data_IF_863766524475
#
_entry.id   IF_863766524475
#
_cell.length_a   1.000
_cell.length_b   1.000
_cell.length_c   1.000
_cell.angle_alpha   90.00
_cell.angle_beta   90.00
_cell.angle_gamma   90.00
#
_symmetry.space_group_name_H-M   'P 1'
#
loop_
_entity.id
_entity.type
_entity.pdbx_description
1 polymer ?
#
# COMPACT_ATOMS: atom_id res chain seq x y z
N UNK A 1 25.49 -17.75 -4.72
CA UNK A 1 24.53 -18.30 -5.10
C UNK A 1 22.84 -17.79 -4.05
N UNK A 2 22.45 -17.53 -4.99
CA UNK A 2 20.96 -17.52 -3.95
C UNK A 2 19.84 -18.78 -4.97
N UNK A 3 19.68 -19.72 -3.92
CA UNK A 3 18.12 -20.76 -4.07
C UNK A 3 17.84 -19.98 -2.79
N UNK A 4 16.11 -20.25 -3.81
CA UNK A 4 14.71 -20.17 -3.07
C UNK A 4 14.20 -21.52 -3.63
N UNK A 5 13.84 -22.22 -2.68
CA UNK A 5 12.55 -23.31 -2.71
C UNK A 5 11.30 -22.92 -2.32
N UNK A 6 10.41 -23.65 -3.16
CA UNK A 6 9.17 -23.67 -2.86
C UNK A 6 8.45 -25.10 -2.81
N UNK A 7 7.53 -25.68 -2.40
CA UNK A 7 7.06 -27.00 -2.26
C UNK A 7 5.53 -26.36 -2.56
N UNK A 8 5.09 -27.23 -3.94
CA UNK A 8 3.39 -27.03 -4.10
C UNK A 8 1.81 -28.01 -3.34
N UNK A 9 1.00 -27.44 -3.22
CA UNK A 9 -0.06 -28.31 -2.83
C UNK A 9 -0.29 -30.02 -2.80
N UNK A 10 0.50 -30.56 -3.98
CA UNK A 10 0.97 -31.95 -3.96
C UNK A 10 2.52 -32.38 -3.58
N UNK A 11 3.01 -31.61 -2.64
CA UNK A 11 4.14 -32.25 -2.30
C UNK A 11 5.64 -31.94 -2.84
N UNK A 12 5.21 -31.84 -4.48
CA UNK A 12 6.64 -31.38 -4.94
C UNK A 12 7.27 -30.38 -4.77
N UNK A 13 8.34 -30.14 -4.96
CA UNK A 13 9.54 -29.09 -4.99
C UNK A 13 10.68 -28.79 -5.99
N UNK A 14 10.26 -26.78 -6.34
CA UNK A 14 11.22 -27.04 -6.74
C UNK A 14 12.37 -25.85 -6.46
N UNK A 15 12.97 -25.80 -6.89
CA UNK A 15 14.30 -25.02 -6.42
C UNK A 15 15.05 -24.34 -7.70
N UNK A 16 15.00 -22.61 -7.38
CA UNK A 16 15.50 -21.79 -8.37
C UNK A 16 16.57 -21.32 -7.99
N UNK A 17 17.67 -21.41 -8.21
CA UNK A 17 19.10 -20.91 -7.89
C UNK A 17 20.42 -20.19 -9.20
N UNK A 18 20.08 -19.82 -10.41
CA UNK A 18 20.95 -19.74 -10.81
C UNK A 18 22.46 -20.54 -10.92
N UNK A 19 23.19 -20.50 -11.86
CA UNK A 19 24.40 -20.64 -12.35
C UNK A 19 25.31 -20.60 -12.87
N UNK A 20 26.64 -20.09 -12.92
CA UNK A 20 28.10 -19.60 -13.85
C UNK A 20 29.13 -20.10 -13.68
N UNK A 21 29.93 -19.81 -14.64
CA UNK A 21 31.27 -20.35 -14.31
C UNK A 21 32.18 -19.52 -15.21
N UNK A 22 33.34 -20.27 -15.30
CA UNK A 22 34.40 -19.17 -16.35
C UNK A 22 33.66 -19.48 -18.37
N UNK A 23 32.87 -20.53 -17.92
CA UNK A 23 32.19 -21.04 -19.77
C UNK A 23 30.76 -20.71 -19.54
N UNK A 24 30.21 -20.13 -18.65
CA UNK A 24 28.62 -19.58 -18.85
C UNK A 24 28.34 -18.36 -18.38
N UNK A 25 27.90 -17.05 -18.50
CA UNK A 25 27.14 -16.13 -17.68
C UNK A 25 26.43 -16.72 -16.95
N UNK A 26 26.17 -16.16 -16.05
CA UNK A 26 25.14 -15.99 -14.91
C UNK A 26 23.46 -16.32 -15.57
N UNK A 27 23.20 -17.85 -15.60
CA UNK A 27 22.05 -18.27 -16.04
C UNK A 27 20.75 -18.41 -14.74
N UNK A 28 19.72 -18.61 -14.67
CA UNK A 28 18.43 -18.37 -13.83
C UNK A 28 18.10 -20.33 -14.31
N UNK A 29 18.74 -21.00 -13.45
CA UNK A 29 18.52 -22.27 -13.60
C UNK A 29 17.28 -22.87 -12.56
N UNK A 30 16.27 -23.74 -12.66
CA UNK A 30 15.60 -24.10 -11.63
C UNK A 30 15.81 -25.86 -11.72
N UNK A 31 15.73 -27.15 -10.29
CA UNK A 31 15.65 -28.26 -10.41
C UNK A 31 14.63 -28.82 -9.25
N UNK A 32 14.11 -29.93 -9.73
CA UNK A 32 12.94 -30.00 -9.17
C UNK A 32 12.94 -31.60 -8.51
N UNK A 33 11.86 -31.75 -7.76
CA UNK A 33 11.41 -33.13 -7.26
C UNK A 33 9.80 -33.40 -7.68
N UNK A 34 9.47 -34.69 -7.67
CA UNK A 34 8.43 -34.99 -6.94
C UNK A 34 7.95 -35.53 -5.86
N UNK A 35 6.82 -35.40 -5.26
CA UNK A 35 6.54 -36.65 -3.87
C UNK A 35 6.86 -37.30 -3.78
N UNK A 36 6.78 -38.33 -5.08
CA UNK A 36 7.30 -39.43 -5.14
C UNK A 36 8.83 -40.00 -5.23
N UNK A 37 9.29 -38.55 -5.74
CA UNK A 37 11.31 -39.60 -5.76
C UNK A 37 11.64 -39.25 -4.63
N UNK A 38 12.49 -40.33 -4.83
CA UNK A 38 13.16 -41.10 -3.66
C UNK A 38 13.83 -39.91 -2.78
N UNK A 39 13.80 -39.85 -1.27
CA UNK A 39 14.53 -39.23 -0.53
C UNK A 39 15.68 -38.66 -0.99
N UNK A 40 16.18 -37.38 -0.82
CA UNK A 40 17.44 -37.23 -1.00
C UNK A 40 17.22 -36.65 -2.24
N UNK A 41 17.11 -36.57 -3.36
CA UNK A 41 17.04 -36.56 -4.78
C UNK A 41 16.41 -35.50 -5.26
N UNK A 42 16.56 -34.63 -6.09
CA UNK A 42 15.86 -33.74 -7.29
C UNK A 42 16.01 -34.57 -8.58
N UNK A 43 14.77 -35.76 -8.56
CA UNK A 43 14.75 -36.73 -9.56
C UNK A 43 14.54 -36.16 -10.78
N UNK A 44 13.50 -34.63 -10.89
CA UNK A 44 13.56 -33.83 -12.43
C UNK A 44 14.57 -33.41 -12.66
N UNK A 45 15.73 -33.62 -12.59
CA UNK A 45 16.58 -33.01 -13.54
C UNK A 45 16.57 -31.15 -13.04
N UNK A 46 17.54 -30.81 -13.98
CA UNK A 46 17.90 -29.44 -13.91
C UNK A 46 17.49 -28.99 -15.16
N UNK A 47 16.74 -27.74 -15.53
CA UNK A 47 16.49 -26.80 -16.52
C UNK A 47 16.73 -25.51 -16.62
N UNK A 48 16.60 -24.73 -17.57
CA UNK A 48 17.53 -23.50 -18.27
C UNK A 48 15.96 -22.74 -17.77
N UNK A 49 15.50 -21.90 -16.73
CA UNK A 49 14.53 -20.46 -17.24
C UNK A 49 15.33 -19.79 -18.16
N UNK A 50 16.13 -19.23 -17.63
CA UNK A 50 16.75 -18.18 -18.76
C UNK A 50 18.17 -17.91 -18.78
N UNK A 51 18.64 -17.73 -20.11
CA UNK A 51 20.50 -17.83 -19.85
C UNK A 51 20.94 -16.29 -20.13
N UNK A 52 21.48 -15.63 -18.88
CA UNK A 52 22.20 -14.17 -19.14
C UNK A 52 23.41 -14.22 -19.97
N UNK A 53 23.29 -13.39 -20.37
CA UNK A 53 24.31 -12.91 -21.79
C UNK A 53 25.68 -11.85 -21.32
N UNK A 54 25.52 -11.32 -20.03
CA UNK A 54 26.14 -10.80 -19.47
C UNK A 54 26.35 -11.11 -18.11
N UNK A 55 27.94 -10.88 -17.54
CA UNK A 55 28.42 -11.23 -16.54
C UNK A 55 28.74 -9.93 -15.44
N UNK A 56 28.52 -9.50 -13.97
CA UNK A 56 29.66 -8.52 -13.32
C UNK A 56 30.71 -8.51 -13.60
N UNK A 57 31.55 -7.44 -13.88
CA UNK A 57 32.77 -7.51 -13.63
C UNK A 57 33.21 -6.34 -13.50
N UNK A 58 32.26 -6.16 -12.39
CA UNK A 58 33.00 -5.06 -10.66
C UNK A 58 31.99 -4.99 -10.03
N UNK A 59 32.48 -5.75 -8.60
CA UNK A 59 31.42 -5.94 -7.57
C UNK A 59 32.44 -4.95 -5.91
N UNK A 60 30.97 -4.05 -5.56
CA UNK A 60 31.00 -3.82 -4.12
C UNK A 60 30.92 -4.74 -3.38
N UNK A 61 31.04 -6.35 -3.86
CA UNK A 61 30.83 -7.44 -3.29
C UNK A 61 29.00 -7.86 -3.11
N UNK A 62 28.77 -6.98 -3.76
CA UNK A 62 27.09 -7.42 -3.74
C UNK A 62 26.47 -7.95 -4.74
N UNK A 63 26.44 -9.21 -5.12
CA UNK A 63 25.89 -10.27 -6.67
C UNK A 63 24.91 -11.05 -5.89
N UNK A 64 23.54 -11.23 -6.67
CA UNK A 64 22.66 -11.95 -6.21
C UNK A 64 22.85 -12.03 -4.80
N UNK A 65 21.27 -10.66 -4.52
CA UNK A 65 21.05 -10.42 -3.17
C UNK A 65 19.65 -10.95 -3.34
N UNK A 66 18.87 -10.58 -4.52
CA UNK A 66 17.37 -11.00 -4.21
C UNK A 66 17.50 -12.21 -5.30
N UNK A 67 16.41 -13.04 -4.67
CA UNK A 67 16.43 -14.59 -5.50
C UNK A 67 14.58 -15.05 -4.32
N UNK A 68 13.45 -15.31 -5.38
CA UNK A 68 12.40 -15.38 -4.37
C UNK A 68 11.53 -16.59 -5.39
N UNK A 69 11.71 -17.73 -5.01
CA UNK A 69 10.45 -18.54 -5.27
C UNK A 69 9.60 -19.02 -4.51
N UNK A 70 7.90 -18.86 -5.47
CA UNK A 70 6.65 -18.97 -4.31
C UNK A 70 5.91 -20.21 -5.32
N UNK A 71 4.69 -20.48 -4.82
CA UNK A 71 3.68 -21.08 -5.43
C UNK A 71 2.42 -20.46 -5.88
N UNK A 72 1.92 -20.33 -6.99
CA UNK A 72 0.90 -19.50 -7.38
C UNK A 72 -0.36 -19.89 -6.73
N UNK A 73 -1.05 -19.16 -5.59
CA UNK A 73 -1.96 -19.71 -4.92
C UNK A 73 -3.26 -20.03 -5.92
N UNK A 74 -3.35 -19.86 -7.17
CA UNK A 74 -4.63 -19.96 -7.95
C UNK A 74 -4.68 -21.41 -7.96
N UNK A 75 -3.51 -22.02 -8.59
CA UNK A 75 -3.19 -23.49 -9.14
C UNK A 75 -2.39 -24.33 -7.97
N UNK A 76 -2.12 -23.71 -6.90
CA UNK A 76 -1.12 -24.73 -6.02
C UNK A 76 -0.45 -25.54 -6.72
N UNK A 77 0.54 -25.37 -7.98
CA UNK A 77 1.28 -26.26 -8.82
C UNK A 77 1.96 -25.43 -9.81
N UNK A 78 1.99 -24.31 -9.98
CA UNK A 78 2.54 -23.20 -10.57
C UNK A 78 3.93 -22.94 -9.68
N UNK A 79 5.05 -22.66 -9.96
CA UNK A 79 6.16 -22.07 -9.73
C UNK A 79 6.46 -20.88 -10.25
N UNK A 80 6.60 -19.78 -9.49
CA UNK A 80 6.73 -18.21 -10.29
C UNK A 80 8.47 -18.19 -9.52
N UNK A 81 9.28 -18.49 -10.17
CA UNK A 81 10.80 -17.52 -9.71
C UNK A 81 11.40 -16.11 -10.07
N UNK A 82 11.58 -15.03 -9.23
CA UNK A 82 12.09 -14.28 -9.32
C UNK A 82 14.04 -14.18 -8.79
N UNK A 83 14.65 -13.43 -9.91
CA UNK A 83 16.15 -13.62 -9.77
C UNK A 83 16.58 -12.39 -10.52
N UNK A 84 18.48 -12.15 -10.34
CA UNK A 84 18.66 -11.21 -10.97
C UNK A 84 19.88 -12.09 -12.20
N UNK A 85 19.69 -11.08 -13.18
CA UNK A 85 20.32 -11.30 -14.44
C UNK A 85 21.28 -10.27 -15.12
N UNK A 86 22.49 -10.35 -15.45
CA UNK A 86 23.17 -9.36 -16.68
C UNK A 86 22.69 -9.52 -17.93
N UNK A 87 22.25 -8.49 -18.83
CA UNK A 87 22.03 -8.26 -20.39
C UNK A 87 23.17 -8.54 -20.92
N UNK A 88 24.35 -7.63 -20.07
CA UNK A 88 25.62 -7.27 -21.18
C UNK A 88 26.55 -6.82 -20.01
N UNK A 89 27.66 -7.57 -20.31
CA UNK A 89 28.91 -7.51 -19.24
C UNK A 89 29.23 -5.66 -18.64
N UNK A 90 29.15 -6.08 -17.51
CA UNK A 90 28.91 -4.11 -16.70
C UNK A 90 29.59 -4.32 -15.31
N UNK A 91 30.01 -3.71 -14.63
CA UNK A 91 30.50 -3.20 -13.19
C UNK A 91 28.68 -2.74 -12.67
N UNK A 92 28.29 -2.55 -13.30
CA UNK A 92 27.30 -2.67 -12.57
C UNK A 92 25.60 -2.29 -13.86
N UNK A 93 24.48 -2.73 -13.08
CA UNK A 93 23.63 -3.14 -13.98
C UNK A 93 22.86 -4.69 -14.43
N UNK A 94 22.75 -4.61 -13.10
CA UNK A 94 21.78 -5.90 -13.66
C UNK A 94 20.83 -5.82 -13.50
N UNK A 95 19.51 -7.02 -13.78
CA UNK A 95 18.18 -6.69 -14.13
C UNK A 95 17.50 -8.11 -13.17
N UNK A 96 16.38 -7.74 -12.99
CA UNK A 96 15.45 -8.75 -12.56
C UNK A 96 14.77 -9.54 -14.24
N UNK A 97 14.72 -10.62 -13.70
CA UNK A 97 13.54 -11.43 -14.80
C UNK A 97 12.64 -12.52 -13.88
N UNK A 98 11.51 -12.62 -14.00
CA UNK A 98 10.48 -13.69 -13.57
C UNK A 98 9.82 -14.07 -14.55
N UNK A 99 10.56 -15.42 -14.25
CA UNK A 99 9.62 -16.80 -14.98
C UNK A 99 8.92 -17.60 -14.38
N UNK A 100 8.11 -18.70 -14.79
CA UNK A 100 7.45 -19.76 -14.48
C UNK A 100 7.62 -21.21 -14.92
N UNK A 101 7.62 -22.21 -14.10
CA UNK A 101 7.77 -23.44 -14.58
C UNK A 101 6.68 -24.13 -13.79
N UNK A 102 6.30 -25.44 -14.17
CA UNK A 102 5.68 -26.31 -13.32
C UNK A 102 5.73 -27.52 -13.56
N UNK A 103 5.80 -28.72 -12.68
CA UNK A 103 5.79 -30.55 -12.70
C UNK A 103 4.92 -30.98 -13.76
N UNK A 104 4.82 -31.99 -14.20
CA UNK A 104 3.90 -32.92 -15.29
C UNK A 104 4.17 -34.09 -13.53
N UNK A 105 3.33 -34.09 -12.70
CA UNK A 105 2.58 -34.68 -12.00
C UNK A 105 0.87 -35.60 -12.56
N UNK A 106 0.72 -36.78 -12.45
CA UNK A 106 -0.54 -36.93 -13.18
C UNK A 106 -2.05 -36.06 -12.36
N UNK A 107 -2.91 -36.20 -13.39
CA UNK A 107 -4.00 -35.07 -13.44
C UNK A 107 -4.51 -35.37 -12.13
N UNK A 108 -5.19 -34.91 -10.51
CA UNK A 108 -5.55 -35.15 -9.67
C UNK A 108 -6.95 -35.80 -10.16
N UNK A 109 -6.88 -37.43 -9.81
CA UNK A 109 -8.18 -38.25 -9.44
C UNK A 109 -8.46 -37.68 -8.20
N UNK A 110 -10.06 -36.80 -8.21
CA UNK A 110 -10.32 -36.70 -6.91
C UNK A 110 -10.75 -37.63 -5.91
N UNK A 111 -10.17 -38.24 -5.38
CA UNK A 111 -10.49 -38.29 -3.82
C UNK A 111 -11.43 -37.53 -3.14
N UNK A 112 -12.65 -37.60 -3.10
CA UNK A 112 -13.47 -36.90 -1.87
C UNK A 112 -13.00 -37.42 -0.48
N UNK A 113 -11.39 -36.87 -0.08
CA UNK A 113 -11.49 -36.16 0.97
C UNK A 113 -11.98 -35.05 1.18
N UNK A 114 -12.84 -35.12 2.35
CA UNK A 114 -13.46 -33.70 2.48
C UNK A 114 -12.77 -32.50 2.57
N UNK A 115 -12.79 -31.97 1.56
CA UNK A 115 -12.03 -30.11 1.12
C UNK A 115 -11.83 -29.76 2.32
N UNK A 116 -10.74 -29.28 2.90
CA UNK A 116 -10.29 -28.02 3.50
C UNK A 116 -11.32 -27.00 2.81
N UNK A 117 -12.03 -26.40 2.85
CA UNK A 117 -12.28 -25.19 2.16
C UNK A 117 -11.91 -24.66 1.63
N UNK A 118 -11.45 -23.84 -0.09
CA UNK A 118 -10.27 -23.43 -0.56
C UNK A 118 -10.01 -21.90 0.63
N UNK A 119 -9.37 -22.20 1.82
CA UNK A 119 -9.00 -21.00 1.99
C UNK A 119 -8.55 -19.62 1.42
N UNK A 120 -9.58 -18.98 1.16
CA UNK A 120 -9.99 -18.05 -0.05
C UNK A 120 -8.40 -17.47 0.43
N UNK A 121 -7.76 -16.58 -0.80
CA UNK A 121 -6.83 -15.54 -0.70
C UNK A 121 -7.54 -14.73 -0.27
N UNK A 122 -6.57 -14.43 0.90
CA UNK A 122 -6.81 -13.12 1.36
C UNK A 122 -7.24 -11.64 0.50
N UNK A 123 -9.16 -11.83 -0.16
CA UNK A 123 -9.43 -10.59 -0.84
C UNK A 123 -8.69 -9.90 -0.37
N UNK A 124 -7.93 -8.69 -0.44
CA UNK A 124 -7.43 -7.16 -0.22
C UNK A 124 -8.64 -6.45 0.61
N UNK A 125 -9.07 -6.54 2.21
CA UNK A 125 -10.38 -6.25 2.08
C UNK A 125 -10.38 -4.95 2.16
N UNK A 126 -11.59 -4.93 1.32
CA UNK A 126 -12.08 -3.29 0.28
C UNK A 126 -11.61 -2.14 2.00
N UNK A 127 -10.57 -1.19 1.71
CA UNK A 127 -10.49 0.12 2.77
C UNK A 127 -11.42 0.54 2.87
N UNK A 128 -12.44 0.75 3.79
CA UNK A 128 -13.71 1.26 4.11
C UNK A 128 -13.81 2.32 3.82
N UNK A 129 -14.48 3.11 3.14
CA UNK A 129 -14.49 4.11 2.87
C UNK A 129 -14.94 5.56 3.68
N UNK A 130 -14.00 6.57 3.92
CA UNK A 130 -13.95 7.30 5.04
C UNK A 130 -12.85 8.50 4.31
N UNK A 131 -12.62 9.61 5.04
CA UNK A 131 -12.24 10.76 5.44
C UNK A 131 -11.59 11.04 6.31
N UNK A 132 -10.60 12.38 5.81
CA UNK A 132 -9.88 12.82 6.92
C UNK A 132 -10.31 14.12 7.38
N UNK A 133 -10.47 15.39 8.22
CA UNK A 133 -11.32 16.46 8.33
C UNK A 133 -9.14 17.02 8.55
N UNK A 134 -8.69 18.59 8.26
CA UNK A 134 -8.07 19.66 8.68
C UNK A 134 -8.43 20.94 8.35
N UNK A 135 -7.97 22.09 8.76
CA UNK A 135 -8.22 23.27 9.20
C UNK A 135 -7.18 24.31 9.06
N UNK A 136 -7.00 25.09 7.95
CA UNK A 136 -5.91 26.02 7.94
C UNK A 136 -6.23 27.51 7.64
N UNK A 137 -5.63 28.67 8.08
CA UNK A 137 -4.09 28.29 9.28
C UNK A 137 -5.10 28.08 10.98
N UNK A 138 -4.45 27.68 11.75
CA UNK A 138 -4.67 26.70 13.02
C UNK A 138 -5.15 27.51 13.86
N UNK A 139 -4.84 29.15 13.61
CA UNK A 139 -4.92 30.41 14.37
C UNK A 139 -5.19 31.35 14.00
N UNK A 140 -6.35 32.17 14.21
CA UNK A 140 -6.72 33.35 13.49
C UNK A 140 -6.65 34.04 14.55
N UNK A 141 -6.24 35.94 14.71
CA UNK A 141 -6.93 36.50 15.61
C UNK A 141 -7.43 37.58 14.74
N UNK A 142 -8.96 38.35 15.36
CA UNK A 142 -9.23 39.41 14.92
C UNK A 142 -8.84 41.16 16.29
N UNK A 143 -9.16 42.19 15.43
CA UNK A 143 -8.46 42.97 16.87
C UNK A 143 -10.27 43.34 17.55
N UNK A 144 -9.68 44.11 18.93
CA UNK A 144 -10.64 44.51 19.77
C UNK A 144 -12.03 44.77 19.37
N UNK A 145 -12.01 45.34 17.82
CA UNK A 145 -13.54 45.92 17.69
C UNK A 145 -14.12 44.80 16.69
N UNK A 146 -13.74 43.74 16.73
CA UNK A 146 -14.38 42.82 15.97
C UNK A 146 -13.98 42.69 14.28
N UNK A 147 -14.38 41.98 13.75
CA UNK A 147 -14.08 41.62 12.32
C UNK A 147 -14.54 40.25 11.47
N UNK A 148 -14.11 39.98 10.53
CA UNK A 148 -14.32 38.83 9.98
C UNK A 148 -12.69 38.13 9.54
N UNK A 149 -12.61 36.50 10.17
CA UNK A 149 -11.82 35.88 9.69
C UNK A 149 -12.10 34.93 8.91
N UNK A 150 -11.20 34.01 8.28
CA UNK A 150 -11.71 32.97 7.64
C UNK A 150 -10.64 31.27 7.96
N UNK A 151 -11.17 30.48 7.50
CA UNK A 151 -10.33 29.15 7.48
C UNK A 151 -10.73 28.49 6.55
N UNK A 152 -9.60 27.53 5.93
CA UNK A 152 -10.16 26.72 4.73
C UNK A 152 -10.11 25.02 5.88
N UNK A 153 -11.02 24.42 5.43
CA UNK A 153 -11.33 23.02 5.78
C UNK A 153 -10.94 22.40 5.03
N UNK A 154 -10.22 20.93 5.07
CA UNK A 154 -10.02 20.64 3.71
C UNK A 154 -10.88 19.13 4.43
N UNK A 155 -11.42 18.53 2.91
CA UNK A 155 -12.03 17.20 3.68
C UNK A 155 -10.56 15.98 2.82
N UNK A 156 -10.28 14.83 2.76
CA UNK A 156 -9.33 14.32 2.49
C UNK A 156 -9.70 13.01 2.30
N UNK A 157 -10.45 12.81 1.25
CA UNK A 157 -11.33 11.33 1.32
C UNK A 157 -10.38 9.89 0.99
N UNK A 158 -10.48 9.00 1.81
CA UNK A 158 -9.68 7.32 1.65
C UNK A 158 -10.99 6.29 1.21
N UNK A 159 -10.27 5.18 1.43
CA UNK A 159 -10.68 3.62 1.02
C UNK A 159 -12.81 4.06 -0.38
N UNK A 160 -12.05 5.11 -1.61
CA UNK A 160 -12.74 5.67 -2.18
C UNK A 160 -13.87 6.18 -2.19
N UNK A 161 -14.13 6.96 -0.96
CA UNK A 161 -14.83 7.92 -0.29
C UNK A 161 -15.52 8.96 -1.51
N UNK A 162 -16.45 9.66 -1.77
CA UNK A 162 -16.81 10.37 -2.61
C UNK A 162 -18.21 11.26 -2.27
N UNK A 163 -18.76 11.22 -0.97
CA UNK A 163 -20.43 11.30 -0.44
C UNK A 163 -19.71 12.88 -0.12
N UNK A 164 -20.61 14.08 -0.26
CA UNK A 164 -20.59 15.22 0.42
C UNK A 164 -20.45 15.20 1.86
N UNK A 165 -19.75 15.84 2.39
CA UNK A 165 -19.41 16.17 3.57
C UNK A 165 -20.44 17.35 4.03
N UNK A 166 -21.20 17.68 5.07
CA UNK A 166 -21.75 18.53 5.81
C UNK A 166 -20.81 18.77 7.02
N UNK A 167 -20.53 20.19 7.20
CA UNK A 167 -19.74 20.43 7.83
C UNK A 167 -20.41 21.40 8.79
N UNK A 168 -19.86 21.56 10.06
CA UNK A 168 -20.40 22.19 11.28
C UNK A 168 -19.78 22.91 12.25
N UNK A 169 -19.81 23.86 12.93
CA UNK A 169 -19.03 24.65 14.04
C UNK A 169 -19.27 25.13 15.51
N UNK A 170 -18.75 24.34 16.56
CA UNK A 170 -18.61 24.76 17.82
C UNK A 170 -17.65 25.36 18.23
N UNK A 171 -17.92 25.65 19.55
CA UNK A 171 -16.92 26.66 20.32
C UNK A 171 -16.72 27.88 20.03
N UNK A 172 -17.41 28.55 18.91
CA UNK A 172 -17.36 29.85 18.86
C UNK A 172 -17.75 30.74 19.84
N UNK A 173 -17.38 32.36 20.57
CA UNK A 173 -17.52 33.10 21.35
C UNK A 173 -19.04 33.08 21.29
N UNK A 174 -19.63 34.06 22.51
CA UNK A 174 -21.12 34.41 22.35
C UNK A 174 -20.79 35.99 21.51
N UNK A 175 -21.81 35.95 20.39
CA UNK A 175 -22.42 36.67 19.74
C UNK A 175 -21.02 36.79 18.48
N UNK A 176 -20.79 35.50 18.01
CA UNK A 176 -20.12 35.47 16.94
C UNK A 176 -20.79 34.35 16.37
N UNK A 177 -20.96 34.58 14.78
CA UNK A 177 -21.19 33.40 13.59
C UNK A 177 -20.07 32.51 12.75
N UNK A 178 -21.01 31.80 12.51
CA UNK A 178 -19.74 30.61 11.73
C UNK A 178 -20.79 30.30 10.51
N UNK A 179 -19.93 30.22 9.07
CA UNK A 179 -20.35 30.29 8.04
C UNK A 179 -20.10 29.20 7.18
N UNK A 180 -20.29 27.86 6.47
CA UNK A 180 -19.34 27.26 5.42
C UNK A 180 -19.97 27.55 4.02
N UNK A 181 -18.95 27.86 3.54
CA UNK A 181 -19.14 27.74 1.78
C UNK A 181 -18.31 27.35 0.99
N UNK A 182 -18.39 26.21 0.00
CA UNK A 182 -19.35 25.31 0.30
C UNK A 182 -19.54 24.71 1.34
N UNK A 183 -21.05 24.25 1.63
CA UNK A 183 -21.51 23.16 2.54
C UNK A 183 -23.07 23.10 1.93
N UNK A 184 -22.69 21.88 1.70
CA UNK A 184 -21.80 20.26 1.73
C UNK A 184 -20.70 20.69 0.73
N UNK A 185 -19.62 19.60 0.79
CA UNK A 185 -18.70 19.73 0.13
C UNK A 185 -17.82 18.64 0.22
N UNK A 186 -16.95 17.90 -0.75
CA UNK A 186 -16.55 17.05 -1.48
C UNK A 186 -15.06 16.90 -1.09
N UNK A 187 -14.66 18.57 -1.12
CA UNK A 187 -13.01 18.82 -1.06
C UNK A 187 -12.70 20.18 -0.26
N UNK A 188 -12.79 21.21 -0.53
CA UNK A 188 -12.68 22.34 0.59
C UNK A 188 -14.02 22.86 0.53
N UNK A 189 -13.72 23.87 2.06
CA UNK A 189 -15.06 24.71 2.55
C UNK A 189 -14.21 25.99 3.10
N UNK A 190 -14.68 26.70 2.89
CA UNK A 190 -14.21 28.69 3.71
C UNK A 190 -15.46 28.39 4.61
N UNK A 191 -14.67 28.31 6.10
CA UNK A 191 -15.13 28.81 7.36
C UNK A 191 -15.08 29.82 7.33
N UNK A 192 -16.12 31.34 7.34
CA UNK A 192 -16.20 32.54 7.32
C UNK A 192 -16.55 32.73 8.88
N UNK A 193 -15.71 33.24 9.98
CA UNK A 193 -15.91 33.75 11.41
C UNK A 193 -16.19 35.23 11.77
N UNK A 194 -17.74 35.54 11.73
CA UNK A 194 -17.81 37.16 12.18
C UNK A 194 -18.22 37.10 13.33
N UNK A 195 -16.91 38.04 14.44
CA UNK A 195 -17.02 38.27 15.55
C UNK A 195 -17.21 39.64 15.79
N UNK A 196 -18.67 40.31 16.51
CA UNK A 196 -18.95 41.29 17.00
C UNK A 196 -17.78 42.13 18.10
N UNK A 197 -17.82 42.94 17.89
CA UNK A 197 -17.23 43.96 18.66
C UNK A 197 -17.97 43.74 20.75
N UNK A 198 -19.11 43.57 20.32
CA UNK A 198 -19.28 42.99 22.00
C UNK A 198 -18.82 41.50 22.63
N UNK A 199 -18.32 40.76 21.68
CA UNK A 199 -17.59 39.51 22.10
C UNK A 199 -16.48 39.37 22.85
N UNK A 200 -16.41 38.80 24.26
CA UNK A 200 -15.46 38.91 25.17
C UNK A 200 -13.81 38.72 24.58
N UNK A 201 -12.98 39.65 25.15
CA UNK A 201 -11.30 38.83 24.61
C UNK A 201 -11.19 37.85 25.22
N UNK A 202 -10.15 37.19 24.24
CA UNK A 202 -9.58 35.80 24.99
C UNK A 202 -9.58 34.75 23.98
N UNK A 203 -9.00 33.49 24.29
CA UNK A 203 -8.67 32.61 23.02
C UNK A 203 -9.72 31.51 23.11
N UNK A 204 -10.26 31.04 21.92
CA UNK A 204 -11.59 30.49 22.10
C UNK A 204 -11.35 29.24 20.53
N UNK A 205 -11.20 28.27 21.30
CA UNK A 205 -11.35 26.32 20.41
C UNK A 205 -12.46 26.36 19.64
N UNK A 206 -12.22 26.84 18.17
CA UNK A 206 -13.07 25.88 17.09
C UNK A 206 -12.60 24.89 17.02
N UNK A 207 -14.49 24.10 17.13
CA UNK A 207 -14.34 22.18 16.70
C UNK A 207 -15.41 22.20 15.60
N UNK A 208 -14.43 21.71 14.16
CA UNK A 208 -15.27 21.90 12.74
C UNK A 208 -15.81 20.58 12.84
N UNK A 209 -16.81 19.80 12.90
CA UNK A 209 -17.50 18.60 12.64
C UNK A 209 -18.16 18.50 11.20
N UNK A 210 -17.20 17.39 10.40
CA UNK A 210 -17.65 16.68 9.47
C UNK A 210 -18.69 15.61 9.33
N UNK A 211 -19.86 15.61 8.38
CA UNK A 211 -20.31 14.25 8.63
C UNK A 211 -20.64 14.04 7.17
N UNK A 212 -20.91 12.76 6.82
CA UNK A 212 -20.90 12.36 5.14
C UNK A 212 -20.57 10.80 4.84
N UNK A 213 -21.11 10.68 3.64
CA UNK A 213 -21.22 8.46 3.01
C UNK A 213 -21.80 8.25 3.93
N UNK A 214 -22.83 6.89 3.70
CA UNK A 214 -23.47 5.50 3.68
C UNK A 214 -22.03 4.26 4.18
N UNK A 215 -22.08 3.86 5.21
CA UNK A 215 -22.32 4.54 6.39
C UNK A 215 -21.53 5.94 7.09
N UNK A 216 -22.58 6.43 7.29
CA UNK A 216 -22.10 7.81 8.32
C UNK A 216 -21.06 7.89 8.72
N UNK A 217 -19.61 8.75 8.01
CA UNK A 217 -18.95 9.22 8.80
C UNK A 217 -18.82 9.97 9.20
N UNK A 218 -18.18 10.52 10.77
CA UNK A 218 -17.97 11.77 11.40
C UNK A 218 -16.76 11.62 11.87
N UNK A 219 -16.25 12.89 11.72
CA UNK A 219 -14.49 12.99 11.61
C UNK A 219 -14.42 14.83 12.29
N UNK A 220 -13.50 15.07 13.38
CA UNK A 220 -13.36 16.50 13.71
C UNK A 220 -11.79 17.16 13.50
N UNK A 221 -11.93 18.39 13.00
CA UNK A 221 -10.66 19.20 13.40
C UNK A 221 -10.75 20.37 14.03
N UNK A 222 -10.08 20.69 14.79
CA UNK A 222 -9.95 21.98 15.68
C UNK A 222 -8.77 23.05 15.24
N UNK A 223 -9.65 24.69 15.40
CA UNK A 223 -8.75 26.06 15.19
C UNK A 223 -8.63 26.65 16.34
N UNK A 224 -8.05 27.80 16.70
CA UNK A 224 -7.91 28.61 17.35
C UNK A 224 -8.69 30.24 16.74
N UNK A 225 -9.29 30.96 17.60
CA UNK A 225 -9.74 32.05 17.12
C UNK A 225 -9.26 32.82 18.16
N UNK A 226 -8.41 33.87 18.70
CA UNK A 226 -7.82 34.97 18.99
C UNK A 226 -9.03 36.39 19.02
N UNK A 227 -9.00 37.23 20.54
CA UNK A 227 -9.95 38.34 20.09
C UNK A 227 -8.42 39.21 20.94
N UNK A 228 -7.97 39.99 20.37
CA UNK A 228 -6.77 41.06 21.08
C UNK A 228 -7.31 42.08 21.02
N UNK A 229 -6.21 42.59 21.92
CA UNK A 229 -5.93 44.49 22.32
C UNK A 229 -4.82 44.96 20.47
N UNK A 230 -4.59 44.15 20.09
CA UNK A 230 -3.52 44.35 18.72
C UNK A 230 -4.52 44.75 17.50
N UNK A 231 -3.63 45.87 17.26
CA UNK A 231 -4.44 46.43 16.14
C UNK A 231 -4.56 45.76 14.91
#
# INVERSE_FOLDING_TARGET
WLGSVAMDGQGNMGLGFSASSSAINPQLRYACRLATDPLNTLGQGEAHLFDGTGSQSGTGNRWGDYASLTVDPVDDSTFWFTSEYYATTKSYGWRTRIGSFKLAGGTPSPTPTATPTPTATPTATPVAADFTLSIAPSSQTVNRKGGTVTYTVTVSPTGGFSSPVTLSVTGLPAGATGSFSPNPTTSTSTLTVGVASSTARGTYQLTVTGSGGSPLQTHTTTGSLSKTNKP
#
